data_IF_298191754257
#
_entry.id   IF_298191754257
#
_cell.length_a   1.000
_cell.length_b   1.000
_cell.length_c   1.000
_cell.angle_alpha   90.00
_cell.angle_beta   90.00
_cell.angle_gamma   90.00
#
_symmetry.space_group_name_H-M   'P 1'
#
loop_
_entity.id
_entity.type
_entity.pdbx_description
1 polymer ?
#
# COMPACT_ATOMS: atom_id res chain seq x y z
N UNK A 1 6.86 -22.76 26.55
CA UNK A 1 7.22 -22.05 25.41
C UNK A 1 7.31 -20.60 26.64
N UNK A 2 8.54 -20.22 27.64
CA UNK A 2 8.89 -18.77 28.40
C UNK A 2 8.60 -17.50 27.00
N UNK A 3 8.10 -16.37 27.04
CA UNK A 3 7.95 -15.78 26.51
C UNK A 3 9.26 -14.64 26.75
N UNK A 4 9.97 -14.75 25.63
CA UNK A 4 11.32 -13.98 25.43
C UNK A 4 11.21 -12.93 24.93
N UNK A 5 10.04 -12.10 25.30
CA UNK A 5 9.76 -11.13 24.48
C UNK A 5 9.51 -9.93 25.47
N UNK A 6 10.36 -8.80 24.98
CA UNK A 6 10.15 -7.45 25.63
C UNK A 6 9.39 -6.40 24.96
N UNK A 7 8.43 -6.25 25.25
CA UNK A 7 7.41 -5.53 25.06
C UNK A 7 7.73 -3.87 25.15
N UNK A 8 8.04 -3.39 24.07
CA UNK A 8 8.05 -1.75 23.94
C UNK A 8 7.01 -0.93 23.17
N UNK A 9 6.63 0.19 23.67
CA UNK A 9 5.65 1.05 22.72
C UNK A 9 7.04 2.43 22.71
N UNK A 10 6.26 3.03 21.33
CA UNK A 10 6.45 3.70 20.48
C UNK A 10 6.32 4.84 22.11
N UNK A 11 7.58 5.80 21.61
CA UNK A 11 6.96 7.34 22.52
C UNK A 11 6.51 8.26 21.35
N UNK A 12 6.46 9.12 22.42
CA UNK A 12 5.62 10.58 21.69
C UNK A 12 6.36 11.53 20.51
N UNK A 13 7.68 11.12 20.53
CA UNK A 13 8.43 11.61 19.43
C UNK A 13 9.38 10.73 19.07
N UNK A 14 9.68 10.58 17.59
CA UNK A 14 10.19 9.48 16.91
C UNK A 14 12.09 9.32 17.86
N UNK A 15 12.45 10.63 17.74
CA UNK A 15 13.79 10.64 18.74
C UNK A 15 13.97 9.59 19.94
N UNK A 16 12.83 9.82 20.43
CA UNK A 16 12.85 9.06 21.99
C UNK A 16 12.58 7.30 21.69
N UNK A 17 11.99 7.23 20.57
CA UNK A 17 11.44 5.96 20.58
C UNK A 17 13.29 5.75 19.49
N UNK A 18 13.76 6.53 19.01
CA UNK A 18 15.00 5.43 18.43
C UNK A 18 16.15 5.25 19.45
N UNK A 19 16.08 6.43 20.27
CA UNK A 19 16.86 6.08 21.48
C UNK A 19 17.01 4.88 22.17
N UNK A 20 15.45 5.00 22.49
CA UNK A 20 14.89 3.71 23.21
C UNK A 20 15.41 1.82 22.68
N UNK A 21 15.03 2.32 21.29
CA UNK A 21 15.14 1.11 20.60
C UNK A 21 17.18 0.94 20.26
N UNK A 22 17.73 2.35 20.13
CA UNK A 22 19.27 1.75 20.21
C UNK A 22 19.68 1.19 21.64
N UNK A 23 18.90 1.29 22.63
CA UNK A 23 19.55 0.82 23.81
C UNK A 23 19.47 -0.80 23.68
N UNK A 24 18.31 -1.70 22.67
CA UNK A 24 18.67 -2.75 22.37
C UNK A 24 19.45 -2.94 21.66
N UNK A 25 20.60 -2.33 20.91
CA UNK A 25 21.17 -3.08 20.28
C UNK A 25 21.02 -3.94 19.34
N UNK A 26 19.90 -3.21 18.24
CA UNK A 26 18.85 -4.69 17.38
C UNK A 26 20.14 -5.27 16.44
N UNK A 27 20.12 -6.43 15.63
CA UNK A 27 20.57 -6.86 14.64
C UNK A 27 19.77 -6.37 13.50
N UNK A 28 18.36 -6.23 13.38
CA UNK A 28 17.81 -6.05 12.31
C UNK A 28 16.22 -5.63 12.91
N UNK A 29 15.78 -4.62 12.59
CA UNK A 29 14.38 -4.34 12.54
C UNK A 29 13.14 -4.65 11.64
N UNK A 30 12.59 -5.04 11.84
CA UNK A 30 11.05 -6.02 10.41
C UNK A 30 10.00 -5.50 10.94
N UNK A 31 9.54 -4.98 9.92
CA UNK A 31 7.90 -4.52 10.32
C UNK A 31 6.94 -5.71 10.60
N UNK A 32 6.24 -5.89 11.31
CA UNK A 32 5.39 -6.89 11.59
C UNK A 32 3.76 -6.43 11.01
N UNK A 33 3.59 -5.59 10.51
CA UNK A 33 2.40 -4.70 10.04
C UNK A 33 2.76 -4.07 8.80
N UNK A 34 1.31 -4.02 8.17
CA UNK A 34 1.88 -2.75 6.49
C UNK A 34 2.46 -1.53 7.46
N UNK A 35 1.72 -0.84 8.85
CA UNK A 35 1.59 0.75 8.93
C UNK A 35 3.04 0.39 10.10
N UNK A 36 3.66 -0.60 9.90
CA UNK A 36 5.03 -0.30 10.68
C UNK A 36 5.82 -0.11 9.86
N UNK A 37 5.69 -0.36 8.32
CA UNK A 37 6.64 -0.16 7.83
C UNK A 37 7.84 1.06 7.54
N UNK A 38 6.97 2.04 7.51
CA UNK A 38 7.93 3.91 7.73
C UNK A 38 8.65 3.77 8.80
N UNK A 39 8.08 3.01 9.64
CA UNK A 39 9.20 3.74 10.93
C UNK A 39 10.09 2.68 11.15
N UNK A 40 10.08 1.35 11.26
CA UNK A 40 11.31 -0.07 11.02
C UNK A 40 12.09 0.81 10.22
N UNK A 41 11.92 1.11 8.70
CA UNK A 41 12.61 1.27 7.77
C UNK A 41 13.45 2.82 8.32
N UNK A 42 12.61 3.96 9.05
CA UNK A 42 13.84 4.89 9.21
C UNK A 42 14.08 4.57 10.08
N UNK A 43 13.73 3.60 11.27
CA UNK A 43 14.37 3.37 12.31
C UNK A 43 15.74 2.67 12.13
N UNK A 44 15.67 1.85 11.28
CA UNK A 44 16.89 0.83 10.65
C UNK A 44 17.69 1.83 10.02
N UNK A 45 17.65 2.46 9.43
CA UNK A 45 18.22 3.39 8.60
C UNK A 45 19.24 4.34 9.13
N UNK A 46 18.59 4.69 10.51
CA UNK A 46 19.11 5.86 11.43
C UNK A 46 20.00 4.61 12.55
N UNK A 47 19.93 3.88 12.51
CA UNK A 47 20.80 2.61 13.14
C UNK A 47 21.47 2.05 12.40
N UNK A 48 21.57 2.67 10.71
CA UNK A 48 22.59 1.89 10.31
C UNK A 48 22.38 0.40 10.16
N UNK A 49 21.26 -0.09 9.75
CA UNK A 49 20.99 -1.70 10.49
C UNK A 49 20.59 -1.49 8.67
N UNK A 50 20.84 -3.09 7.99
CA UNK A 50 19.87 -3.13 6.78
C UNK A 50 18.66 -3.35 7.03
N UNK A 51 18.51 -2.22 5.72
CA UNK A 51 17.07 -2.11 5.38
C UNK A 51 16.41 -1.47 3.89
N UNK A 52 15.49 -1.64 2.95
CA UNK A 52 15.57 -0.86 1.99
C UNK A 52 15.96 0.58 2.04
N UNK A 53 16.39 1.28 0.98
CA UNK A 53 16.96 2.42 0.60
C UNK A 53 15.72 3.83 0.83
N UNK A 54 15.88 4.21 2.14
CA UNK A 54 14.73 5.51 2.68
C UNK A 54 14.31 5.97 1.42
N UNK A 55 14.76 6.39 0.79
CA UNK A 55 14.55 7.34 -0.41
C UNK A 55 13.23 6.27 -1.54
N UNK A 56 13.43 5.28 -1.20
CA UNK A 56 12.23 4.27 -2.03
C UNK A 56 11.22 3.96 -0.67
N UNK A 57 10.74 4.51 0.31
CA UNK A 57 9.91 3.87 1.33
C UNK A 57 8.32 4.66 0.70
N UNK A 58 8.21 5.99 -0.12
CA UNK A 58 7.09 6.25 -0.87
C UNK A 58 6.74 5.17 -1.74
N UNK A 59 7.69 4.53 -2.92
CA UNK A 59 7.37 3.78 -3.58
C UNK A 59 6.90 2.07 -3.09
N UNK A 60 7.43 2.18 -2.30
CA UNK A 60 7.00 0.50 -0.82
C UNK A 60 5.81 0.98 -0.41
N UNK A 61 4.89 2.15 -0.01
CA UNK A 61 3.76 2.32 0.66
C UNK A 61 2.61 3.08 -0.21
N UNK A 62 2.85 3.79 -1.04
CA UNK A 62 1.77 4.35 -1.70
C UNK A 62 1.47 3.73 -3.18
N UNK A 63 0.65 3.42 -3.37
CA UNK A 63 -0.17 2.41 -4.47
C UNK A 63 0.09 3.90 -5.98
N UNK A 64 0.32 5.02 -6.08
CA UNK A 64 0.81 5.53 -6.80
C UNK A 64 2.46 5.68 -6.74
N UNK A 65 3.20 6.09 -6.34
CA UNK A 65 4.75 5.98 -6.18
C UNK A 65 4.76 4.84 -6.59
N UNK A 66 4.58 4.12 -6.08
CA UNK A 66 4.74 2.58 -6.86
C UNK A 66 4.75 2.70 -8.41
N UNK A 67 3.30 2.71 -8.95
CA UNK A 67 3.56 2.86 -10.40
C UNK A 67 4.08 3.96 -10.88
N UNK A 68 4.15 5.15 -10.37
CA UNK A 68 5.30 6.55 -10.92
C UNK A 68 6.76 5.80 -11.19
N UNK A 69 7.27 5.01 -9.94
CA UNK A 69 8.60 3.88 -10.18
C UNK A 69 8.63 3.10 -10.87
N UNK A 70 7.50 2.78 -11.35
CA UNK A 70 7.57 1.77 -12.59
C UNK A 70 7.56 2.34 -14.11
N UNK A 71 7.04 3.43 -14.17
CA UNK A 71 6.90 4.25 -15.32
C UNK A 71 7.72 4.89 -15.65
N UNK A 72 9.00 5.60 -14.52
CA UNK A 72 10.20 6.03 -14.24
C UNK A 72 11.56 5.15 -14.27
N UNK A 73 11.79 3.80 -14.53
CA UNK A 73 12.18 2.85 -15.07
C UNK A 73 11.90 2.29 -15.97
N UNK A 74 10.72 2.84 -16.84
CA UNK A 74 10.31 2.12 -18.53
C UNK A 74 9.80 0.79 -17.91
N UNK A 75 9.28 0.51 -17.21
CA UNK A 75 8.53 -0.79 -16.81
C UNK A 75 7.40 -0.59 -17.28
N UNK A 76 6.27 -1.66 -17.12
CA UNK A 76 4.64 -1.54 -17.56
C UNK A 76 4.53 -1.41 -15.52
N UNK A 77 3.44 0.10 -15.80
CA UNK A 77 2.66 0.07 -14.76
C UNK A 77 1.14 0.33 -15.14
N UNK A 78 0.37 0.30 -14.10
CA UNK A 78 -0.90 0.37 -14.33
C UNK A 78 -1.48 2.23 -14.46
N UNK A 79 -2.50 2.36 -15.71
CA UNK A 79 -2.95 3.33 -16.04
C UNK A 79 -3.34 4.22 -14.30
N UNK A 80 -3.43 5.50 -13.95
CA UNK A 80 -4.28 5.68 -12.95
C UNK A 80 -3.53 7.61 -12.64
N UNK A 81 -4.54 7.89 -11.51
CA UNK A 81 -4.14 9.45 -11.23
C UNK A 81 -4.78 9.26 -9.84
N UNK A 82 -4.10 9.99 -8.96
CA UNK A 82 -4.57 10.36 -7.29
C UNK A 82 -5.48 11.66 -8.01
N UNK A 83 -6.96 11.60 -7.03
CA UNK A 83 -7.82 12.52 -6.96
C UNK A 83 -8.02 13.02 -6.16
N UNK A 84 -8.34 13.77 -5.40
CA UNK A 84 -8.83 15.10 -4.26
C UNK A 84 -10.11 15.34 -3.80
N UNK A 85 -10.89 15.03 -5.43
CA UNK A 85 -12.47 15.51 -5.39
C UNK A 85 -13.36 14.57 -6.28
N UNK A 86 -14.00 14.55 -6.10
CA UNK A 86 -15.39 14.34 -6.98
C UNK A 86 -15.17 14.50 -8.69
N UNK A 87 -14.59 15.79 -8.70
CA UNK A 87 -14.48 16.85 -9.81
C UNK A 87 -13.33 15.95 -10.32
N UNK A 88 -12.08 16.02 -10.26
CA UNK A 88 -10.83 15.77 -10.72
C UNK A 88 -11.25 14.28 -10.57
N UNK A 89 -11.78 13.43 -10.26
CA UNK A 89 -12.39 11.61 -10.73
C UNK A 89 -13.10 11.95 -12.01
N UNK A 90 -13.98 12.41 -12.03
CA UNK A 90 -14.56 12.77 -13.46
C UNK A 90 -13.65 13.37 -14.25
N UNK A 91 -13.66 14.33 -14.35
CA UNK A 91 -12.40 14.91 -15.29
C UNK A 91 -11.58 13.70 -15.53
N UNK A 92 -10.87 12.77 -14.96
CA UNK A 92 -9.82 12.28 -15.31
C UNK A 92 -10.35 10.77 -15.73
N UNK A 93 -11.55 10.25 -15.53
CA UNK A 93 -12.49 9.47 -16.23
C UNK A 93 -12.82 9.99 -17.62
N UNK A 94 -13.17 10.78 -17.50
CA UNK A 94 -14.07 11.72 -18.90
C UNK A 94 -12.55 11.55 -20.17
N UNK A 95 -11.63 12.43 -19.60
CA UNK A 95 -10.65 12.78 -20.80
C UNK A 95 -9.52 11.63 -21.04
N UNK A 96 -9.34 10.49 -19.90
CA UNK A 96 -8.93 9.92 -20.35
C UNK A 96 -9.76 8.54 -21.06
N UNK A 97 -11.10 8.42 -21.45
CA UNK A 97 -11.69 8.01 -21.85
C UNK A 97 -12.24 6.49 -21.51
N UNK A 98 -12.02 6.03 -19.95
CA UNK A 98 -11.66 5.00 -19.11
C UNK A 98 -13.64 4.37 -19.03
N UNK A 99 -13.60 3.11 -19.18
CA UNK A 99 -14.71 2.25 -18.90
C UNK A 99 -14.71 1.54 -17.59
N UNK A 100 -14.01 0.69 -17.46
CA UNK A 100 -13.83 0.00 -16.44
C UNK A 100 -12.68 0.46 -15.59
N UNK A 101 -12.90 0.79 -13.88
CA UNK A 101 -11.97 1.46 -13.06
C UNK A 101 -11.78 0.26 -11.76
N UNK A 102 -10.73 1.13 -11.19
CA UNK A 102 -10.81 0.76 -9.90
C UNK A 102 -10.58 1.88 -8.64
N UNK A 103 -11.08 1.99 -7.75
CA UNK A 103 -11.10 3.27 -6.91
C UNK A 103 -10.81 2.96 -6.09
N UNK A 104 -9.20 3.63 -5.40
CA UNK A 104 -8.85 2.85 -3.80
C UNK A 104 -7.76 4.15 -2.89
N UNK A 105 -8.22 4.04 -1.35
CA UNK A 105 -7.35 5.00 -0.75
C UNK A 105 -5.89 4.62 -1.74
N UNK A 106 -5.58 6.00 -1.86
CA UNK A 106 -3.83 6.07 -1.81
C UNK A 106 -3.13 5.16 -0.65
N UNK A 107 -3.27 5.28 0.10
CA UNK A 107 -2.46 4.50 1.55
C UNK A 107 -4.07 3.86 2.48
N UNK A 108 -3.76 2.34 2.17
CA UNK A 108 -4.34 1.64 2.53
C UNK A 108 -3.88 -0.02 2.86
N UNK A 109 -4.46 -0.99 3.66
CA UNK A 109 -4.81 -2.01 3.89
C UNK A 109 -6.04 -3.51 3.32
N UNK A 110 -5.47 -4.20 3.27
CA UNK A 110 -6.83 -5.36 3.33
C UNK A 110 -8.18 -5.19 2.56
N UNK A 111 -7.70 -4.53 1.69
CA UNK A 111 -8.83 -3.84 0.05
C UNK A 111 -9.53 -3.22 0.84
N UNK A 112 -9.35 -2.19 2.04
CA UNK A 112 -10.83 -1.36 2.74
C UNK A 112 -10.44 0.10 1.59
N UNK A 113 -12.08 0.04 1.50
CA UNK A 113 -12.20 1.00 0.15
C UNK A 113 -11.72 0.87 -1.06
N UNK A 114 -11.68 -0.34 -1.36
CA UNK A 114 -11.77 -0.58 -2.47
C UNK A 114 -13.10 -0.90 -3.36
N UNK A 115 -12.35 -0.51 -4.62
CA UNK A 115 -14.07 -0.66 -5.14
C UNK A 115 -14.07 -0.76 -6.90
N UNK A 116 -14.43 -1.65 -7.37
CA UNK A 116 -14.35 -1.80 -9.05
C UNK A 116 -15.81 -1.41 -9.59
N UNK A 117 -15.43 -0.55 -10.71
CA UNK A 117 -16.35 0.21 -10.86
C UNK A 117 -16.75 -0.09 -12.47
N UNK A 118 -17.40 -0.44 -13.26
CA UNK A 118 -18.21 -1.28 -14.62
C UNK A 118 -18.12 0.12 -15.30
N UNK A 119 -18.90 1.30 -14.77
CA UNK A 119 -19.15 2.71 -15.50
C UNK A 119 -19.08 3.71 -14.78
N UNK A 120 -19.12 4.44 -15.32
CA UNK A 120 -19.33 6.31 -14.97
C UNK A 120 -19.83 6.56 -13.47
N UNK A 121 -20.99 6.19 -13.17
CA UNK A 121 -22.00 5.96 -12.27
C UNK A 121 -21.65 5.58 -11.18
N UNK A 122 -21.42 4.10 -11.41
CA UNK A 122 -20.59 3.70 -10.64
C UNK A 122 -19.24 3.89 -9.43
N UNK A 123 -18.19 4.78 -10.38
CA UNK A 123 -17.28 5.43 -10.46
C UNK A 123 -17.29 6.34 -10.03
N UNK A 124 -18.37 7.48 -9.98
CA UNK A 124 -19.28 8.09 -8.98
C UNK A 124 -19.44 7.78 -7.89
N UNK A 125 -20.16 7.13 -7.12
CA UNK A 125 -20.65 6.50 -6.35
C UNK A 125 -19.86 6.07 -5.36
N UNK A 126 -18.48 5.02 -5.71
CA UNK A 126 -17.97 4.74 -5.38
C UNK A 126 -16.83 5.99 -4.56
N UNK A 127 -16.57 6.74 -5.32
CA UNK A 127 -15.42 7.68 -4.97
C UNK A 127 -16.13 8.80 -4.05
N UNK A 128 -17.87 8.94 -4.03
CA UNK A 128 -18.61 9.57 -2.92
C UNK A 128 -18.20 8.60 -1.09
N UNK A 129 -18.55 7.43 -1.94
CA UNK A 129 -18.53 6.60 -0.95
C UNK A 129 -17.44 6.46 -0.15
N UNK A 130 -16.05 5.75 -0.76
CA UNK A 130 -14.70 5.53 -0.14
C UNK A 130 -14.12 7.04 0.87
N UNK A 131 -14.58 8.34 0.03
CA UNK A 131 -14.14 9.63 0.94
C UNK A 131 -15.08 9.60 2.60
N UNK A 132 -16.17 9.22 2.14
CA UNK A 132 -16.74 9.04 3.63
C UNK A 132 -16.44 7.90 4.30
N UNK A 133 -15.53 6.94 4.29
CA UNK A 133 -14.84 5.67 4.77
C UNK A 133 -13.94 6.26 6.06
N UNK A 134 -13.88 5.67 6.89
CA UNK A 134 -12.85 6.23 7.88
C UNK A 134 -11.46 5.03 7.47
N UNK A 135 -10.19 4.98 7.22
CA UNK A 135 -9.05 4.23 6.55
C UNK A 135 -9.14 3.44 8.17
N UNK A 136 -8.62 2.52 7.49
CA UNK A 136 -7.97 0.93 8.36
C UNK A 136 -7.24 1.71 9.54
N UNK A 137 -6.32 2.40 9.14
CA UNK A 137 -5.87 3.63 10.64
C UNK A 137 -6.78 4.40 11.39
N UNK A 138 -7.85 4.42 11.17
CA UNK A 138 -8.52 5.91 11.92
C UNK A 138 -8.29 6.53 11.38
N UNK A 139 -7.45 6.98 9.83
CA UNK A 139 -7.26 7.92 9.02
C UNK A 139 -8.42 8.40 8.20
N UNK A 140 -8.50 10.07 8.37
CA UNK A 140 -9.31 10.84 7.10
C UNK A 140 -9.05 10.26 5.25
N UNK A 141 -9.35 9.75 4.77
CA UNK A 141 -9.34 9.12 3.42
C UNK A 141 -9.45 10.41 2.20
N UNK A 142 -8.06 11.51 2.20
CA UNK A 142 -8.71 12.17 1.74
C UNK A 142 -7.73 12.27 0.20
N UNK A 143 -7.35 11.06 -0.45
CA UNK A 143 -6.78 10.92 -1.67
C UNK A 143 -7.19 9.26 -1.89
N UNK A 144 -7.42 9.36 -3.25
CA UNK A 144 -7.91 8.29 -3.94
C UNK A 144 -7.26 8.24 -4.57
N UNK A 145 -6.75 6.74 -5.47
CA UNK A 145 -6.18 6.55 -6.92
C UNK A 145 -7.48 5.99 -7.61
N UNK A 146 -7.45 6.47 -9.38
CA UNK A 146 -8.24 5.83 -9.99
C UNK A 146 -7.79 5.28 -11.26
N UNK A 147 -7.48 4.04 -11.09
CA UNK A 147 -6.67 3.04 -11.92
C UNK A 147 -7.79 2.35 -12.82
N UNK A 148 -6.65 2.30 -14.50
CA UNK A 148 -7.89 1.04 -15.45
C UNK A 148 -7.58 0.23 -14.75
N UNK A 149 -8.64 -0.47 -14.90
CA UNK A 149 -9.53 -2.01 -14.51
C UNK A 149 -8.55 -3.24 -14.97
N UNK A 150 -7.31 -3.59 -14.39
CA UNK A 150 -7.32 -5.27 -14.78
C UNK A 150 -7.31 -6.38 -14.99
N UNK A 151 -7.70 -7.01 -16.42
CA UNK A 151 -8.48 -8.22 -15.95
C UNK A 151 -7.44 -9.57 -16.20
N UNK A 152 -7.57 -10.52 -15.62
CA UNK A 152 -6.78 -11.77 -15.49
C UNK A 152 -6.63 -12.30 -14.07
N UNK A 153 -5.72 -13.58 -14.44
CA UNK A 153 -5.37 -14.25 -13.20
C UNK A 153 -4.54 -13.88 -12.52
N UNK A 154 -4.49 -13.39 -11.01
CA UNK A 154 -3.89 -12.52 -10.55
C UNK A 154 -2.57 -13.21 -9.47
N UNK A 155 -1.87 -13.22 -9.22
CA UNK A 155 -0.54 -13.60 -8.73
C UNK A 155 0.00 -12.80 -7.62
N UNK A 156 0.51 -13.36 -6.66
CA UNK A 156 1.40 -13.08 -5.56
C UNK A 156 2.98 -13.51 -5.81
N UNK A 157 4.16 -12.96 -5.83
CA UNK A 157 5.25 -13.21 -6.08
C UNK A 157 6.21 -12.45 -4.86
N UNK A 158 5.85 -13.14 -3.86
CA UNK A 158 7.42 -13.11 -2.63
C UNK A 158 8.61 -12.92 -2.98
N UNK A 159 9.35 -12.23 -2.38
CA UNK A 159 10.73 -11.93 -2.98
C UNK A 159 11.44 -11.50 -1.90
N UNK A 160 13.03 -12.08 -1.71
CA UNK A 160 13.96 -11.06 -0.80
C UNK A 160 14.61 -10.76 -1.31
N UNK A 161 15.36 -10.02 -1.29
CA UNK A 161 16.60 -8.96 -1.39
C UNK A 161 17.59 -8.99 -1.04
N UNK A 162 19.18 -8.71 -1.15
CA UNK A 162 20.08 -8.57 -0.38
C UNK A 162 21.28 -7.90 -1.05
N UNK A 163 21.38 -7.09 -1.02
CA UNK A 163 23.03 -6.26 -1.73
C UNK A 163 22.93 -6.70 -3.18
N UNK A 164 21.61 -5.96 -3.43
CA UNK A 164 21.28 -6.25 -5.39
C UNK A 164 20.67 -7.43 -5.81
N UNK A 165 20.89 -8.49 -5.06
CA UNK A 165 20.56 -9.91 -5.60
C UNK A 165 19.36 -10.01 -5.10
N UNK A 166 18.62 -10.31 -5.55
CA UNK A 166 16.78 -10.72 -5.83
C UNK A 166 16.95 -12.34 -5.89
N UNK A 167 15.42 -12.84 -4.65
CA UNK A 167 15.55 -14.31 -5.00
C UNK A 167 13.98 -14.36 -5.07
N UNK A 168 13.24 -14.75 -5.78
CA UNK A 168 11.74 -15.01 -5.89
C UNK A 168 11.79 -16.71 -4.60
N UNK A 169 11.11 -16.49 -3.52
CA UNK A 169 10.67 -17.22 -2.85
C UNK A 169 9.85 -18.07 -2.74
N UNK A 170 8.73 -17.52 -3.15
CA UNK A 170 7.16 -17.82 -3.51
C UNK A 170 6.07 -17.32 -4.60
N UNK A 171 5.49 -17.79 -5.34
CA UNK A 171 4.19 -17.37 -5.97
C UNK A 171 3.09 -18.12 -5.82
N UNK A 172 2.12 -17.57 -5.42
CA UNK A 172 0.71 -17.84 -4.93
C UNK A 172 0.17 -17.30 -6.00
N UNK A 173 -1.33 -18.21 -6.28
CA UNK A 173 -2.25 -17.92 -7.36
C UNK A 173 -3.81 -17.89 -6.10
N UNK A 174 -3.90 -15.78 -6.58
CA UNK A 174 -5.22 -15.82 -6.11
C UNK A 174 -6.17 -16.39 -6.75
N UNK A 175 -7.01 -17.45 -5.55
CA UNK A 175 -8.67 -17.26 -6.11
C UNK A 175 -9.62 -16.53 -5.67
N UNK A 176 -10.13 -15.56 -6.21
CA UNK A 176 -10.78 -15.04 -5.60
C UNK A 176 -12.37 -15.81 -5.70
N UNK A 177 -13.35 -15.26 -4.48
CA UNK A 177 -14.54 -15.55 -4.24
C UNK A 177 -14.82 -14.16 -3.75
N UNK A 178 -16.15 -13.60 -4.71
CA UNK A 178 -16.66 -12.93 -4.26
C UNK A 178 -17.93 -12.70 -3.23
N UNK A 179 -17.70 -12.23 -2.38
CA UNK A 179 -18.84 -12.32 -1.31
C UNK A 179 -20.11 -10.97 -1.69
N UNK A 180 -21.38 -12.02 -1.08
CA UNK A 180 -22.68 -11.03 -1.09
C UNK A 180 -22.61 -9.43 -0.81
N UNK A 181 -21.51 -8.88 -0.04
CA UNK A 181 -21.41 -7.64 0.66
C UNK A 181 -20.58 -6.87 -0.42
N UNK A 182 -20.02 -7.36 -1.78
CA UNK A 182 -19.20 -6.96 -2.04
C UNK A 182 -17.74 -6.98 -2.36
N UNK A 183 -17.35 -7.94 -1.25
CA UNK A 183 -15.84 -8.01 -0.61
C UNK A 183 -15.24 -9.07 -1.24
N UNK A 184 -14.33 -9.15 -1.11
CA UNK A 184 -13.11 -10.85 -1.60
C UNK A 184 -13.06 -11.41 -0.38
N UNK A 185 -13.40 -12.83 -0.61
CA UNK A 185 -12.57 -14.12 0.15
C UNK A 185 -11.41 -14.54 -0.66
N UNK A 186 -10.11 -14.72 -0.04
CA UNK A 186 -8.75 -15.38 -0.89
C UNK A 186 -9.15 -16.72 -0.75
N UNK A 187 -8.41 -17.94 -1.36
CA UNK A 187 -8.17 -18.81 -1.16
C UNK A 187 -7.22 -19.38 -2.21
#
# INVERSE_FOLDING_TARGET
>A
IENNFDLIYEKDTYEETLEMVRKFDPLVIVPGTEDGVILATKLANDLNLLCNPIENIDAITLKNEMQNRLVKNNLRSIKGQVVRSLDEAIEYYDKENLKEVVVKPVYSAASVGVRLCSDRQEMIDAVKEVFNLTGVYGNELTELVIQERIKGQEYVVDTVSCNGVHRVTLVWKYNKIKTSEGGNIYD
#
